data_IF_169498713323
#
_entry.id   IF_169498713323
#
_cell.length_a   1.000
_cell.length_b   1.000
_cell.length_c   1.000
_cell.angle_alpha   90.00
_cell.angle_beta   90.00
_cell.angle_gamma   90.00
#
_symmetry.space_group_name_H-M   'P 1'
#
loop_
_entity.id
_entity.type
_entity.pdbx_description
1 polymer ?
#
# COMPACT_ATOMS: atom_id res chain seq x y z
N UNK A 1 11.62 8.07 24.56
CA UNK A 1 11.85 8.49 22.71
C UNK A 1 10.67 8.49 22.19
N UNK A 2 10.06 9.65 21.66
CA UNK A 2 8.64 9.74 20.71
C UNK A 2 9.42 8.88 19.61
N UNK A 3 8.40 7.89 18.89
CA UNK A 3 8.66 7.06 17.59
C UNK A 3 8.16 7.51 16.79
N UNK A 4 8.16 8.56 15.93
CA UNK A 4 7.90 9.23 15.01
C UNK A 4 7.61 8.48 13.82
N UNK A 5 6.51 8.16 12.90
CA UNK A 5 5.76 7.79 12.10
C UNK A 5 6.33 8.76 10.66
N UNK A 6 6.49 8.31 9.37
CA UNK A 6 6.55 8.90 8.59
C UNK A 6 6.27 8.50 7.42
N UNK A 7 4.87 8.60 6.78
CA UNK A 7 4.21 8.10 5.43
C UNK A 7 4.84 9.13 4.50
N UNK A 8 4.44 8.23 3.22
CA UNK A 8 4.96 8.84 1.64
C UNK A 8 4.74 7.86 0.66
N UNK A 9 3.61 8.90 0.11
CA UNK A 9 2.76 7.62 -1.41
C UNK A 9 4.09 7.90 -2.44
N UNK A 10 4.18 6.56 -3.08
CA UNK A 10 5.03 6.57 -3.81
C UNK A 10 4.46 6.00 -5.16
N UNK A 11 5.38 5.82 -6.24
CA UNK A 11 4.71 4.79 -7.56
C UNK A 11 6.08 3.95 -7.35
N UNK A 12 5.37 2.34 -7.22
CA UNK A 12 6.05 1.17 -7.38
C UNK A 12 6.96 0.69 -8.26
N UNK A 13 8.59 1.66 -8.02
CA UNK A 13 8.91 1.12 -9.37
C UNK A 13 9.16 -0.45 -9.92
N UNK A 14 8.90 -0.44 -11.40
CA UNK A 14 9.04 -1.98 -11.91
C UNK A 14 10.15 -1.91 -11.85
N UNK A 15 10.54 -2.87 -11.35
CA UNK A 15 12.10 -3.40 -11.65
C UNK A 15 12.20 -3.46 -13.30
N UNK A 16 12.98 -2.91 -14.01
CA UNK A 16 13.48 -3.00 -15.28
C UNK A 16 14.18 -4.55 -15.17
N UNK A 17 13.95 -5.63 -16.42
CA UNK A 17 14.32 -7.03 -16.08
C UNK A 17 15.83 -7.30 -15.81
N UNK A 18 16.48 -6.20 -15.22
CA UNK A 18 18.11 -6.30 -14.90
C UNK A 18 18.22 -7.11 -13.78
N UNK A 19 17.41 -6.63 -12.69
CA UNK A 19 17.20 -7.13 -11.25
C UNK A 19 16.65 -8.22 -10.83
N UNK A 20 17.26 -9.38 -11.45
CA UNK A 20 17.06 -10.88 -10.83
C UNK A 20 17.76 -11.13 -9.64
N UNK A 21 17.00 -10.60 -8.75
CA UNK A 21 17.79 -11.18 -7.24
C UNK A 21 17.74 -12.01 -7.11
N UNK A 22 18.42 -13.16 -7.63
CA UNK A 22 18.54 -14.83 -7.00
C UNK A 22 18.49 -14.97 -5.62
N UNK A 23 17.58 -15.75 -4.80
CA UNK A 23 17.29 -15.83 -3.55
C UNK A 23 16.39 -14.75 -3.07
N UNK A 24 15.27 -15.49 -3.25
CA UNK A 24 15.25 -16.26 -1.07
C UNK A 24 15.91 -16.40 -0.51
N UNK A 25 16.58 -15.11 0.16
CA UNK A 25 17.24 -15.22 0.74
C UNK A 25 16.86 -15.12 2.40
N UNK A 26 16.47 -15.65 3.38
CA UNK A 26 15.57 -15.66 4.55
C UNK A 26 16.61 -15.09 5.79
N UNK A 27 17.26 -14.18 5.29
CA UNK A 27 17.95 -13.25 6.21
C UNK A 27 17.59 -12.28 6.81
N UNK A 28 16.34 -12.27 6.88
CA UNK A 28 15.08 -11.43 7.05
C UNK A 28 15.41 -10.38 8.70
N UNK A 29 16.71 -9.93 8.63
CA UNK A 29 17.01 -8.59 9.55
C UNK A 29 17.26 -7.71 9.15
N UNK A 30 16.95 -7.36 8.25
CA UNK A 30 16.61 -5.90 7.41
C UNK A 30 15.94 -4.92 7.77
N UNK A 31 16.44 -3.83 8.40
CA UNK A 31 15.60 -2.69 8.69
C UNK A 31 14.91 -2.13 7.52
N UNK A 32 15.16 -2.56 6.19
CA UNK A 32 13.94 -2.05 5.44
C UNK A 32 13.33 -2.95 4.51
N UNK A 33 12.19 -3.53 3.64
CA UNK A 33 11.29 -4.29 2.99
C UNK A 33 10.59 -3.32 1.98
N UNK A 34 10.75 -4.14 0.67
CA UNK A 34 9.98 -3.33 -0.53
C UNK A 34 8.66 -4.68 -0.75
N UNK A 35 8.25 -4.92 -1.04
CA UNK A 35 6.54 -5.45 -1.27
C UNK A 35 6.24 -5.29 -2.47
N UNK A 36 6.75 -6.48 -3.48
CA UNK A 36 6.22 -5.61 -5.10
C UNK A 36 4.60 -5.88 -5.54
N UNK A 37 4.53 -5.71 -6.57
CA UNK A 37 2.84 -5.30 -6.78
C UNK A 37 2.48 -6.82 -7.30
N UNK A 38 1.58 -7.55 -6.99
CA UNK A 38 1.17 -8.94 -7.58
C UNK A 38 0.67 -9.28 -9.04
N UNK A 39 0.20 -7.82 -9.45
CA UNK A 39 -0.66 -7.74 -10.47
C UNK A 39 0.20 -6.19 -11.24
N UNK A 40 0.68 -5.90 -12.26
CA UNK A 40 1.10 -5.41 -12.97
C UNK A 40 0.41 -4.36 -14.30
N UNK A 41 0.30 -3.39 -14.40
CA UNK A 41 0.02 -2.50 -15.56
C UNK A 41 -0.59 -3.45 -16.89
N UNK A 42 0.40 -4.15 -16.89
CA UNK A 42 0.77 -5.11 -18.00
C UNK A 42 -0.33 -6.27 -18.32
N UNK A 43 -0.61 -6.81 -16.50
CA UNK A 43 -1.60 -7.91 -16.29
C UNK A 43 -3.07 -7.68 -16.19
N UNK A 44 -3.15 -6.37 -16.00
CA UNK A 44 -4.80 -5.62 -15.75
C UNK A 44 -5.20 -4.92 -16.86
N UNK A 45 -3.99 -4.55 -18.22
CA UNK A 45 -4.80 -3.37 -18.84
C UNK A 45 -5.18 -2.27 -17.88
N UNK A 46 -4.80 -2.08 -17.13
CA UNK A 46 -4.87 -0.60 -16.51
C UNK A 46 -3.56 0.08 -17.01
N UNK A 47 -4.06 1.76 -17.41
CA UNK A 47 -3.23 2.53 -17.57
C UNK A 47 -3.40 3.81 -16.77
N UNK A 48 -2.27 4.35 -16.71
CA UNK A 48 -2.17 5.63 -15.89
C UNK A 48 -2.58 6.75 -16.78
N UNK A 49 -2.60 7.13 -18.06
CA UNK A 49 -3.30 8.17 -19.13
C UNK A 49 -4.56 7.77 -18.68
N UNK A 50 -5.25 6.78 -19.17
CA UNK A 50 -6.60 6.45 -18.91
C UNK A 50 -7.73 6.38 -17.66
N UNK A 51 -6.75 6.54 -16.27
CA UNK A 51 -7.29 6.25 -15.00
C UNK A 51 -7.47 7.77 -14.53
N UNK A 52 -8.54 7.61 -13.78
CA UNK A 52 -8.99 8.81 -13.41
C UNK A 52 -8.62 8.85 -11.56
N UNK A 53 -8.35 9.66 -10.84
CA UNK A 53 -7.58 10.02 -9.54
C UNK A 53 -7.13 11.23 -9.50
N UNK A 54 -7.34 11.01 -8.01
CA UNK A 54 -6.41 12.51 -7.22
C UNK A 54 -5.06 12.66 -6.34
N UNK A 55 -5.16 11.14 -6.39
CA UNK A 55 -3.65 10.72 -5.51
C UNK A 55 -2.27 11.10 -6.02
N UNK A 56 -1.90 11.73 -7.38
CA UNK A 56 -0.53 12.63 -7.71
C UNK A 56 -0.73 13.75 -7.11
N UNK A 57 -1.51 14.44 -6.35
CA UNK A 57 -1.13 15.65 -5.88
C UNK A 57 -0.43 15.38 -4.24
N UNK A 58 -0.45 14.36 -3.86
CA UNK A 58 0.25 13.81 -2.34
C UNK A 58 1.08 13.14 -2.96
N UNK A 59 1.64 12.59 -3.63
CA UNK A 59 2.97 11.90 -3.99
C UNK A 59 4.38 12.49 -4.02
N UNK A 60 5.26 12.23 -3.48
CA UNK A 60 6.27 12.29 -2.80
C UNK A 60 6.95 13.24 -1.85
N UNK A 61 5.48 13.29 -1.05
CA UNK A 61 5.39 14.33 0.42
C UNK A 61 5.75 13.55 1.26
N UNK A 62 6.49 13.54 2.50
CA UNK A 62 6.58 13.25 3.55
C UNK A 62 5.54 13.46 4.54
N UNK A 63 4.47 13.01 5.10
CA UNK A 63 4.26 12.85 6.31
C UNK A 63 4.36 12.45 7.53
N UNK A 64 4.24 13.86 7.94
CA UNK A 64 5.23 13.29 9.82
C UNK A 64 3.69 13.11 10.50
N UNK A 65 4.60 12.34 11.42
CA UNK A 65 3.33 12.12 12.31
C UNK A 65 1.55 11.26 11.61
N UNK A 66 2.25 10.19 11.00
CA UNK A 66 1.40 9.16 10.14
C UNK A 66 0.77 8.27 11.11
N UNK A 67 -0.39 7.97 10.97
CA UNK A 67 -0.90 6.96 11.40
C UNK A 67 -1.00 5.19 10.84
N UNK A 68 -0.52 3.74 10.92
CA UNK A 68 -0.34 2.57 10.79
C UNK A 68 -1.51 1.78 11.52
N UNK A 69 -2.50 1.65 11.54
CA UNK A 69 -3.41 0.04 11.72
C UNK A 69 -3.60 -1.19 10.87
N UNK A 70 -3.96 -1.89 11.38
CA UNK A 70 -4.41 -3.36 10.36
C UNK A 70 -5.69 -3.24 10.55
N UNK A 71 -6.37 -3.81 9.31
CA UNK A 71 -7.76 -4.48 8.85
C UNK A 71 -7.55 -5.98 9.07
N UNK A 72 -8.65 -6.33 9.63
CA UNK A 72 -9.06 -7.87 9.17
C UNK A 72 -9.11 -8.47 8.18
N UNK A 73 -8.68 -9.87 8.12
CA UNK A 73 -8.38 -10.86 7.18
C UNK A 73 -9.89 -10.71 6.48
N UNK A 74 -9.70 -10.51 4.53
CA UNK A 74 -10.50 -11.63 3.70
C UNK A 74 -11.12 -9.98 2.79
N UNK A 75 -11.78 -10.87 1.55
CA UNK A 75 -12.50 -9.84 0.66
C UNK A 75 -11.59 -9.45 -0.89
N UNK A 76 -12.44 -8.63 -1.38
CA UNK A 76 -11.93 -7.98 -2.32
C UNK A 76 -11.87 -6.37 -1.88
N UNK A 77 -10.04 -6.25 -1.75
CA UNK A 77 -9.95 -4.82 -1.65
C UNK A 77 -10.45 -3.66 -2.69
N UNK A 78 -10.51 -2.50 -2.59
CA UNK A 78 -11.16 -1.22 -3.16
C UNK A 78 -10.18 -1.55 -4.48
N UNK A 79 -9.53 -1.83 -4.97
CA UNK A 79 -8.69 -1.73 -5.95
C UNK A 79 -8.97 -2.86 -6.97
N UNK A 80 -9.86 -4.06 -6.41
CA UNK A 80 -10.14 -5.13 -7.26
C UNK A 80 -9.28 -6.61 -6.88
N UNK A 81 -8.58 -6.21 -6.47
CA UNK A 81 -7.47 -6.99 -5.64
C UNK A 81 -7.62 -7.62 -4.31
N UNK A 82 -7.67 -9.32 -4.60
CA UNK A 82 -8.07 -9.77 -3.34
C UNK A 82 -6.91 -9.39 -1.76
N UNK A 83 -7.82 -9.81 -1.01
CA UNK A 83 -6.56 -9.00 0.31
C UNK A 83 -5.31 -9.56 0.94
N UNK A 84 -4.97 -10.73 0.31
CA UNK A 84 -3.87 -11.60 0.55
C UNK A 84 -2.81 -11.46 -0.41
N UNK A 85 -3.33 -10.93 -1.89
CA UNK A 85 -2.65 -10.65 -2.15
C UNK A 85 -2.02 -9.25 -3.14
N UNK A 86 -0.88 -9.00 -2.95
CA UNK A 86 0.00 -9.36 -1.66
C UNK A 86 -0.29 -9.60 -0.08
N UNK A 87 0.23 -10.78 0.43
CA UNK A 87 -0.04 -10.56 1.75
C UNK A 87 0.26 -9.30 2.46
N UNK A 88 1.35 -8.54 2.17
CA UNK A 88 1.73 -7.07 2.54
C UNK A 88 1.02 -6.36 1.43
N UNK A 89 0.47 -5.15 2.32
CA UNK A 89 -0.13 -4.19 1.31
C UNK A 89 -0.96 -3.16 2.44
N UNK A 90 -1.29 -2.20 1.68
CA UNK A 90 -2.15 -1.16 2.42
C UNK A 90 -3.65 -1.04 1.39
N UNK A 91 -4.25 -0.41 2.73
CA UNK A 91 -5.74 0.59 2.44
C UNK A 91 -5.21 2.00 2.54
N UNK A 92 -5.51 2.92 1.80
CA UNK A 92 -5.16 4.29 1.79
C UNK A 92 -6.49 5.20 2.14
N UNK A 93 -6.27 6.34 2.39
CA UNK A 93 -7.86 7.29 2.85
C UNK A 93 -8.57 6.75 1.83
N UNK A 94 -9.95 7.37 2.17
CA UNK A 94 -11.13 7.58 1.14
C UNK A 94 -10.98 8.40 0.56
N UNK A 95 -10.38 9.82 0.84
CA UNK A 95 -10.03 10.83 0.17
C UNK A 95 -9.43 10.81 -1.12
N UNK A 96 -8.60 9.81 -0.83
CA UNK A 96 -7.48 9.67 -1.99
C UNK A 96 -8.00 9.23 -3.27
N UNK A 97 -9.39 8.68 -2.72
CA UNK A 97 -9.95 7.33 -4.03
C UNK A 97 -11.13 8.71 -4.97
N UNK A 98 -10.35 8.50 -6.48
CA UNK A 98 -11.40 8.98 -7.12
C UNK A 98 -13.29 8.62 -7.31
N UNK A 99 -13.71 9.05 -6.63
CA UNK A 99 -15.05 9.11 -6.24
C UNK A 99 -16.39 8.98 -7.86
N UNK A 100 -15.49 9.18 -8.86
CA UNK A 100 -16.05 8.90 -10.60
C UNK A 100 -14.87 7.77 -10.99
N UNK A 101 -14.12 7.13 -10.24
CA UNK A 101 -13.68 5.69 -11.40
C UNK A 101 -14.57 4.90 -11.33
N UNK A 102 -13.84 3.96 -12.60
CA UNK A 102 -14.88 3.26 -13.03
C UNK A 102 -14.05 1.94 -13.04
N UNK A 103 -15.38 0.96 -12.35
CA UNK A 103 -15.03 -0.62 -12.59
C UNK A 103 -14.68 -1.27 -13.93
N UNK A 104 -13.44 -1.13 -14.69
CA UNK A 104 -13.67 -2.18 -16.01
C UNK A 104 -13.40 -3.73 -15.88
N UNK A 105 -13.58 -4.43 -16.89
CA UNK A 105 -13.10 -5.47 -17.27
C UNK A 105 -11.35 -5.74 -17.37
N UNK A 106 -10.16 -6.42 -16.53
CA UNK A 106 -8.95 -6.83 -16.73
C UNK A 106 -8.34 -7.79 -17.68
N UNK A 107 -7.29 -7.44 -18.09
CA UNK A 107 -6.70 -8.47 -18.87
C UNK A 107 -6.19 -9.98 -18.27
N UNK A 108 -6.25 -9.82 -17.03
CA UNK A 108 -6.40 -10.98 -15.81
C UNK A 108 -7.11 -12.48 -16.67
N UNK A 109 -6.33 -13.73 -16.57
CA UNK A 109 -7.23 -14.82 -16.74
C UNK A 109 -8.69 -15.38 -16.10
N UNK A 110 -8.86 -14.49 -15.22
CA UNK A 110 -9.88 -14.60 -14.52
C UNK A 110 -10.70 -13.85 -14.59
N UNK A 111 -10.39 -12.85 -15.48
CA UNK A 111 -11.58 -11.68 -15.81
C UNK A 111 -12.01 -11.00 -14.70
N UNK A 112 -11.51 -10.68 -13.56
CA UNK A 112 -11.84 -9.90 -12.83
C UNK A 112 -12.39 -8.24 -13.27
N UNK A 113 -12.78 -7.51 -12.76
CA UNK A 113 -13.19 -6.13 -12.61
C UNK A 113 -11.83 -5.53 -12.01
N UNK A 114 -11.54 -4.43 -12.14
CA UNK A 114 -10.87 -3.48 -11.45
C UNK A 114 -11.12 -1.97 -11.42
N UNK A 115 -10.77 -1.47 -10.67
CA UNK A 115 -11.14 -0.18 -10.34
C UNK A 115 -9.58 1.03 -11.04
N UNK A 116 -10.30 1.36 -12.01
CA UNK A 116 -9.57 2.03 -13.13
C UNK A 116 -9.21 3.54 -12.18
N UNK A 117 -8.49 3.91 -10.93
CA UNK A 117 -8.12 4.97 -10.19
C UNK A 117 -6.76 4.44 -10.02
N UNK A 118 -6.30 5.97 -10.00
CA UNK A 118 -4.94 6.22 -10.21
C UNK A 118 -4.04 5.24 -8.88
N UNK A 119 -4.71 5.89 -7.96
CA UNK A 119 -4.33 4.99 -6.51
C UNK A 119 -4.05 3.62 -6.62
N UNK A 120 -5.03 2.86 -7.83
CA UNK A 120 -4.98 1.25 -7.97
C UNK A 120 -4.01 0.68 -8.98
N UNK A 121 -3.12 1.80 -9.33
CA UNK A 121 -2.29 1.37 -10.58
C UNK A 121 -0.52 2.14 -10.18
N UNK A 122 0.11 0.98 -9.92
CA UNK A 122 1.21 1.01 -9.36
C UNK A 122 1.84 1.96 -8.27
N UNK A 123 0.78 2.13 -7.50
CA UNK A 123 1.09 3.12 -6.18
C UNK A 123 1.64 2.45 -5.22
N UNK A 124 2.21 2.64 -4.00
CA UNK A 124 2.73 2.28 -2.73
C UNK A 124 2.52 2.75 -1.31
N UNK A 125 2.72 2.61 -0.90
CA UNK A 125 3.17 3.72 0.63
C UNK A 125 4.19 3.09 1.48
N UNK A 126 5.68 4.28 1.66
CA UNK A 126 6.72 3.80 2.40
C UNK A 126 5.99 3.99 3.58
N UNK A 127 6.54 3.38 4.84
CA UNK A 127 6.32 3.75 6.12
C UNK A 127 7.90 3.58 7.00
N UNK A 128 8.20 4.31 7.55
CA UNK A 128 9.56 4.38 8.45
C UNK A 128 9.34 5.08 9.87
N UNK A 129 9.07 3.61 10.74
CA UNK A 129 9.11 3.46 12.06
C UNK A 129 9.84 2.36 12.89
N UNK A 130 10.36 3.02 14.07
CA UNK A 130 11.49 2.41 14.56
C UNK A 130 12.63 1.83 13.85
N UNK A 131 13.41 2.78 13.08
CA UNK A 131 14.37 2.43 12.57
C UNK A 131 13.98 1.36 11.30
N UNK A 132 12.98 1.26 11.18
CA UNK A 132 12.58 0.11 10.03
C UNK A 132 11.69 0.74 8.98
N UNK A 133 11.91 0.49 8.01
CA UNK A 133 11.01 0.87 6.69
C UNK A 133 10.51 -0.10 5.69
N UNK A 134 9.19 -0.06 5.93
CA UNK A 134 8.29 -0.60 4.86
C UNK A 134 7.64 0.12 3.62
N UNK A 135 8.15 -0.87 2.51
CA UNK A 135 7.09 -0.30 1.56
C UNK A 135 6.41 -1.18 1.11
N UNK A 136 4.45 -0.71 0.98
CA UNK A 136 4.05 -1.97 0.21
C UNK A 136 3.01 -1.18 -0.93
N UNK A 137 2.21 -1.72 -1.47
CA UNK A 137 1.60 -1.85 -2.58
C UNK A 137 0.07 -1.28 -2.23
N UNK A 138 -1.01 -0.02 -2.79
CA UNK A 138 -2.04 -0.02 -1.94
C UNK A 138 -3.24 -0.95 -2.78
N UNK A 139 -3.66 -1.53 -2.07
CA UNK A 139 -5.03 -2.16 -2.86
C UNK A 139 -6.39 -2.39 -2.31
N UNK A 140 -6.15 -1.43 -1.72
CA UNK A 140 -7.57 -1.14 -0.76
C UNK A 140 -7.70 0.44 -0.13
N UNK A 141 -9.35 0.41 0.25
CA UNK A 141 -9.94 1.85 0.53
C UNK A 141 -9.85 1.56 2.41
N UNK A 142 -9.89 2.81 2.98
CA UNK A 142 -9.89 3.10 4.42
C UNK A 142 -10.93 4.16 4.24
N UNK A 143 -11.76 3.89 4.32
CA UNK A 143 -13.28 5.27 3.65
C UNK A 143 -13.13 6.10 5.26
N UNK A 144 -12.98 5.45 6.20
CA UNK A 144 -13.03 6.60 7.46
C UNK A 144 -11.13 7.25 7.93
N UNK A 145 -10.35 6.66 7.30
CA UNK A 145 -9.02 7.30 7.67
C UNK A 145 -8.35 8.79 6.91
N UNK A 146 -8.05 9.15 7.65
CA UNK A 146 -7.32 10.93 7.07
C UNK A 146 -6.22 10.32 6.41
N UNK A 147 -5.80 11.50 5.51
CA UNK A 147 -4.80 11.45 4.47
C UNK A 147 -3.28 10.54 5.55
N UNK A 148 -3.32 10.82 6.41
CA UNK A 148 -2.00 10.88 7.35
C UNK A 148 -2.05 9.11 7.56
N UNK A 149 -3.25 8.56 7.42
CA UNK A 149 -3.86 7.13 8.32
C UNK A 149 -3.72 6.37 6.94
N UNK A 150 -2.76 4.86 6.78
CA UNK A 150 -3.35 3.42 6.25
C UNK A 150 -3.50 2.40 7.07
N UNK A 151 -4.21 1.59 6.45
CA UNK A 151 -4.64 0.22 7.29
C UNK A 151 -4.23 -0.48 6.59
N UNK A 152 -2.48 -1.19 7.24
CA UNK A 152 -2.29 -2.30 6.70
C UNK A 152 -2.79 -3.98 6.54
N UNK A 153 -2.37 -4.18 5.93
CA UNK A 153 -2.68 -5.80 6.16
C UNK A 153 -1.92 -6.53 7.53
N UNK A 154 -2.45 -7.74 8.18
CA UNK A 154 -2.03 -8.03 9.32
C UNK A 154 -0.63 -8.60 9.43
N UNK A 155 -0.29 -8.87 8.20
CA UNK A 155 1.46 -9.48 8.38
C UNK A 155 2.48 -8.05 7.71
N UNK A 156 1.79 -7.07 7.12
CA UNK A 156 2.29 -5.91 7.11
C UNK A 156 2.92 -4.86 8.43
N UNK A 157 1.33 -5.12 9.09
CA UNK A 157 1.84 -4.87 10.63
C UNK A 157 2.40 -5.30 11.12
N UNK A 158 2.72 -6.60 11.69
CA UNK A 158 3.24 -7.86 12.45
C UNK A 158 4.58 -7.53 12.02
N UNK A 159 4.63 -6.81 11.09
CA UNK A 159 6.47 -6.75 10.34
C UNK A 159 7.16 -5.51 10.73
N UNK A 160 6.47 -4.55 10.62
CA UNK A 160 7.17 -3.15 11.30
C UNK A 160 6.30 -3.20 13.20
N UNK A 161 5.18 -3.72 13.79
CA UNK A 161 5.33 -4.15 14.83
C UNK A 161 5.05 -5.63 15.20
N UNK A 162 5.79 -6.33 15.79
CA UNK A 162 6.01 -7.86 15.96
C UNK A 162 5.00 -8.26 17.63
N UNK A 163 5.14 -7.17 18.11
CA UNK A 163 4.19 -7.68 19.60
C UNK A 163 3.23 -7.19 19.35
N UNK A 164 2.88 -6.89 18.41
CA UNK A 164 1.10 -6.49 18.11
C UNK A 164 0.91 -5.52 18.22
N UNK A 165 -0.31 -4.94 18.51
CA UNK A 165 -1.45 -3.52 19.41
C UNK A 165 -3.03 -4.35 19.02
N UNK A 166 -3.74 -3.12 19.99
CA UNK A 166 -5.00 -3.51 20.02
C UNK A 166 -5.38 -2.69 18.54
N UNK A 167 -5.49 -1.58 17.78
CA UNK A 167 -5.35 -0.92 16.36
C UNK A 167 -4.25 -0.07 16.51
N UNK A 168 -3.07 -0.41 15.76
CA UNK A 168 -2.28 0.01 15.73
C UNK A 168 -1.83 1.58 16.09
N UNK A 169 -2.08 1.95 16.83
CA UNK A 169 -1.59 3.54 16.83
C UNK A 169 0.07 3.42 17.15
N UNK A 170 0.81 4.60 16.08
CA UNK A 170 1.63 4.50 16.43
C UNK A 170 2.16 6.13 16.24
N UNK A 171 1.39 6.92 17.45
CA UNK A 171 1.55 8.49 17.57
C UNK A 171 2.53 8.79 18.07
N UNK A 172 3.52 9.78 17.78
CA UNK A 172 4.26 10.49 19.00
C UNK A 172 3.40 10.96 19.58
N UNK A 173 3.37 10.49 20.89
CA UNK A 173 2.42 11.54 21.73
C UNK A 173 2.99 12.61 21.54
N UNK A 174 1.84 14.24 21.44
CA UNK A 174 2.16 15.05 22.31
C UNK A 174 1.53 15.37 23.40
N UNK A 175 2.27 15.05 24.74
CA UNK A 175 1.88 15.35 25.91
C UNK A 175 1.37 16.71 26.04
#
# INVERSE_FOLDING_TARGET
>A
MSMTVFLRFDTLETSTEDEIIDHLDPSNTGNSLVVPQVITTKDTCLSLSNASGIIDSEMNSPIEDGIFTFYGAGGRGACGIDSDQPKMSAAASGSLFDSSAQWIPSCLSDQRVLLNDKICINKCVKITYNGKTLTVPITNKCPECPKGHVDLSQEAFLWLEPKGGVVGIARSEKL
#
